data_IF_098331973535
#
_entry.id   IF_098331973535
#
_cell.length_a   1.000
_cell.length_b   1.000
_cell.length_c   1.000
_cell.angle_alpha   90.00
_cell.angle_beta   90.00
_cell.angle_gamma   90.00
#
_symmetry.space_group_name_H-M   'P 1'
#
loop_
_entity.id
_entity.type
_entity.pdbx_description
1 polymer ?
#
# COMPACT_ATOMS: atom_id res chain seq x y z
N UNK A 1 23.83 74.60 10.43
CA UNK A 1 23.62 74.08 12.23
C UNK A 1 22.23 73.55 12.63
N UNK A 2 22.62 72.61 12.97
CA UNK A 2 22.13 71.93 14.16
C UNK A 2 21.12 71.44 14.24
N UNK A 3 21.22 69.66 14.62
CA UNK A 3 20.90 68.76 15.45
C UNK A 3 19.43 68.68 16.31
N UNK A 4 18.83 67.48 15.91
CA UNK A 4 18.23 66.08 17.03
C UNK A 4 17.43 67.22 17.82
N UNK A 5 16.34 66.23 18.01
CA UNK A 5 16.15 65.23 19.02
C UNK A 5 14.60 64.51 19.07
N UNK A 6 14.30 63.60 18.61
CA UNK A 6 13.71 62.38 18.97
C UNK A 6 12.74 62.17 20.08
N UNK A 7 11.59 62.31 19.85
CA UNK A 7 10.44 61.44 20.58
C UNK A 7 9.73 60.50 19.47
N UNK A 8 9.76 59.00 19.62
CA UNK A 8 8.44 57.92 18.84
C UNK A 8 9.14 57.18 18.98
N UNK A 9 9.45 56.50 19.93
CA UNK A 9 9.93 54.73 20.12
C UNK A 9 9.50 54.45 21.47
N UNK A 10 8.58 54.26 21.66
CA UNK A 10 8.02 53.71 23.34
C UNK A 10 6.78 53.16 23.85
N UNK A 11 6.39 52.99 21.95
CA UNK A 11 4.93 51.66 22.42
C UNK A 11 4.58 50.73 21.99
N UNK A 12 5.65 50.02 20.90
CA UNK A 12 5.69 48.87 20.39
C UNK A 12 6.06 48.04 21.11
N UNK A 13 7.30 47.68 21.81
CA UNK A 13 7.69 47.12 22.69
C UNK A 13 7.56 46.19 23.87
N UNK A 14 6.88 47.25 24.80
CA UNK A 14 5.82 47.10 25.59
C UNK A 14 4.99 46.21 25.44
N UNK A 15 4.43 45.98 24.22
CA UNK A 15 2.83 44.86 23.83
C UNK A 15 3.45 43.87 23.61
N UNK A 16 4.67 43.87 22.97
CA UNK A 16 5.25 42.27 22.22
C UNK A 16 5.54 42.01 23.16
N UNK A 17 6.35 42.22 24.83
CA UNK A 17 7.22 42.04 25.68
C UNK A 17 6.26 41.40 26.44
N UNK A 18 4.96 42.37 26.55
CA UNK A 18 3.40 41.45 27.32
C UNK A 18 3.14 40.45 26.83
N UNK A 19 3.22 40.52 25.45
CA UNK A 19 2.31 39.05 25.06
C UNK A 19 3.81 37.99 24.83
N UNK A 20 4.57 37.72 24.79
CA UNK A 20 5.65 36.93 25.19
C UNK A 20 5.49 36.38 26.49
N UNK A 21 5.35 37.33 27.77
CA UNK A 21 5.37 36.66 28.74
C UNK A 21 4.24 36.09 29.20
N UNK A 22 2.92 36.18 28.77
CA UNK A 22 1.87 35.58 29.00
C UNK A 22 1.88 34.37 28.24
N UNK A 23 2.00 33.87 26.99
CA UNK A 23 2.53 33.04 26.15
C UNK A 23 3.72 32.09 26.83
N UNK A 24 4.48 32.62 27.36
CA UNK A 24 5.75 31.72 28.66
C UNK A 24 4.98 31.13 29.20
N UNK A 25 4.29 31.95 30.55
CA UNK A 25 2.97 31.88 31.26
C UNK A 25 2.52 30.40 30.77
N UNK A 26 1.88 30.52 29.74
CA UNK A 26 0.97 29.16 29.26
C UNK A 26 1.54 28.06 29.48
N UNK A 27 2.56 27.84 28.82
CA UNK A 27 3.58 26.74 28.63
C UNK A 27 4.06 26.50 29.50
N UNK A 28 3.91 27.00 30.85
CA UNK A 28 4.28 26.27 32.26
C UNK A 28 3.03 25.51 32.67
N UNK A 29 1.96 26.09 32.43
CA UNK A 29 0.99 25.59 33.25
C UNK A 29 0.62 24.06 32.24
N UNK A 30 0.35 24.17 30.90
CA UNK A 30 0.29 22.48 30.07
C UNK A 30 1.31 21.41 30.53
N UNK A 31 2.14 22.18 31.39
CA UNK A 31 3.58 21.25 32.00
C UNK A 31 2.74 20.45 33.08
N UNK A 32 1.98 20.96 34.47
CA UNK A 32 1.65 20.90 35.33
C UNK A 32 0.45 19.39 35.03
N UNK A 33 -0.10 18.94 34.45
CA UNK A 33 -0.97 17.84 34.13
C UNK A 33 -0.55 16.45 34.08
N UNK A 34 0.13 16.44 36.02
CA UNK A 34 0.88 15.46 36.52
C UNK A 34 -0.82 14.44 36.61
N UNK A 35 0.15 13.40 35.31
CA UNK A 35 -0.71 12.36 35.11
C UNK A 35 -0.75 11.26 36.47
N UNK A 36 -1.92 11.11 36.91
CA UNK A 36 -1.65 10.36 38.03
C UNK A 36 -1.56 9.14 37.63
N UNK A 37 -0.85 8.04 38.08
CA UNK A 37 -0.06 6.66 37.64
C UNK A 37 -1.62 5.91 37.08
N UNK A 38 -1.32 5.36 36.25
CA UNK A 38 -2.40 4.37 35.72
C UNK A 38 -3.22 3.74 36.53
N UNK A 39 -3.99 3.30 36.56
CA UNK A 39 -4.85 2.36 37.72
C UNK A 39 -4.28 0.86 37.24
N UNK A 40 -4.50 -0.30 37.91
CA UNK A 40 -4.03 -1.77 37.75
C UNK A 40 -4.85 -2.09 36.41
N UNK A 41 -6.07 -2.16 36.56
CA UNK A 41 -6.90 -2.37 35.89
C UNK A 41 -6.61 -1.35 34.11
N UNK A 42 -6.53 -0.16 34.31
CA UNK A 42 -5.81 0.61 33.00
C UNK A 42 -4.57 0.06 32.72
N UNK A 43 -3.89 -0.41 33.04
CA UNK A 43 -2.31 -0.55 32.80
C UNK A 43 -2.88 -1.98 32.33
N UNK A 44 -3.86 -2.72 32.41
CA UNK A 44 -3.89 -4.21 31.77
C UNK A 44 -4.92 -3.91 30.39
N UNK A 45 -5.72 -2.94 30.23
CA UNK A 45 -6.24 -2.57 29.16
C UNK A 45 -5.40 -1.86 28.10
N UNK A 46 -4.58 -0.99 29.11
CA UNK A 46 -3.79 -0.81 27.51
C UNK A 46 -2.72 -1.77 26.74
N UNK A 47 -2.06 -2.49 28.21
CA UNK A 47 -1.41 -4.20 27.98
C UNK A 47 -2.39 -4.14 26.42
N UNK A 48 -3.33 -5.12 26.91
CA UNK A 48 -4.37 -5.84 26.17
C UNK A 48 -4.99 -5.12 24.63
N UNK A 49 -5.02 -3.66 24.72
CA UNK A 49 -5.33 -2.97 23.69
C UNK A 49 -3.71 -2.62 22.97
N UNK A 50 -2.48 -3.25 23.07
CA UNK A 50 -1.75 -3.25 22.13
C UNK A 50 -1.36 -4.50 22.17
N UNK A 51 -1.69 -5.65 22.30
CA UNK A 51 -2.20 -6.94 21.71
C UNK A 51 -3.55 -7.24 20.76
N UNK A 52 -4.13 -6.33 21.15
CA UNK A 52 -5.22 -5.93 19.85
C UNK A 52 -5.09 -5.29 18.38
N UNK A 53 -4.20 -4.49 18.41
CA UNK A 53 -3.44 -3.48 17.92
C UNK A 53 -2.68 -4.29 17.24
N UNK A 54 -1.88 -5.44 17.81
CA UNK A 54 -0.79 -6.28 17.20
C UNK A 54 -1.57 -6.94 16.34
N UNK A 55 -2.42 -7.83 16.39
CA UNK A 55 -3.85 -8.43 15.72
C UNK A 55 -4.46 -8.08 14.82
N UNK A 56 -4.75 -6.57 15.11
CA UNK A 56 -4.85 -5.90 13.76
C UNK A 56 -3.73 -5.84 12.68
N UNK A 57 -2.77 -5.59 13.10
CA UNK A 57 -1.86 -5.35 12.02
C UNK A 57 -1.00 -6.89 11.07
N UNK A 58 -1.53 -8.44 11.88
CA UNK A 58 -1.22 -8.92 11.43
C UNK A 58 -2.53 -9.48 10.65
N UNK A 59 -3.33 -8.75 10.88
CA UNK A 59 -4.93 -9.58 9.97
C UNK A 59 -4.63 -8.09 8.97
N UNK A 60 -4.06 -7.06 8.96
CA UNK A 60 -3.84 -6.01 7.72
C UNK A 60 -2.92 -6.92 6.77
N UNK A 61 -2.04 -7.44 6.96
CA UNK A 61 -0.90 -8.02 6.33
C UNK A 61 -1.06 -9.46 5.71
N UNK A 62 -1.66 -10.17 6.01
CA UNK A 62 -2.55 -11.23 5.60
C UNK A 62 -3.33 -11.32 4.69
N UNK A 63 -4.37 -9.56 5.07
CA UNK A 63 -5.21 -9.21 4.02
C UNK A 63 -4.32 -9.20 2.40
N UNK A 64 -3.48 -8.00 3.00
CA UNK A 64 -2.14 -7.69 1.77
C UNK A 64 -1.42 -8.87 0.98
N UNK A 65 -1.79 -9.79 1.74
CA UNK A 65 -0.73 -11.42 0.96
C UNK A 65 -2.24 -11.74 0.06
N UNK A 66 -3.12 -12.07 0.69
CA UNK A 66 -4.49 -12.44 0.02
C UNK A 66 -4.43 -12.02 -1.53
N UNK A 67 -4.71 -10.57 -0.95
CA UNK A 67 -4.59 -9.21 -2.30
C UNK A 67 -3.63 -9.58 -3.41
N UNK A 68 -2.65 -9.95 -2.80
CA UNK A 68 -1.38 -10.25 -3.92
C UNK A 68 -1.05 -11.37 -4.37
N UNK A 69 -1.80 -12.49 -3.65
CA UNK A 69 -1.95 -13.85 -4.65
C UNK A 69 -3.02 -13.77 -5.31
N UNK A 70 -4.03 -13.17 -5.12
CA UNK A 70 -5.28 -13.01 -5.79
C UNK A 70 -4.68 -12.44 -7.37
N UNK A 71 -3.93 -11.02 -6.92
CA UNK A 71 -3.75 -10.70 -7.92
C UNK A 71 -2.36 -11.45 -9.15
N UNK A 72 -1.86 -12.13 -8.71
CA UNK A 72 -0.95 -13.52 -9.52
C UNK A 72 -1.54 -14.42 -9.64
N UNK A 73 -2.84 -14.69 -9.56
CA UNK A 73 -3.39 -16.28 -10.32
C UNK A 73 -4.04 -15.07 -11.75
N UNK A 74 -4.39 -13.95 -11.16
CA UNK A 74 -5.77 -13.38 -12.06
C UNK A 74 -4.54 -13.26 -13.23
N UNK A 75 -3.17 -12.17 -12.84
CA UNK A 75 -2.16 -11.89 -14.22
C UNK A 75 -1.96 -13.28 -14.73
N UNK A 76 -1.59 -13.82 -14.55
CA UNK A 76 -1.03 -15.66 -14.63
C UNK A 76 -2.36 -16.09 -15.67
N UNK A 77 -3.44 -16.04 -15.62
CA UNK A 77 -4.48 -16.76 -15.93
C UNK A 77 -4.63 -15.94 -17.16
N UNK A 78 -4.69 -14.63 -17.35
CA UNK A 78 -4.83 -13.52 -18.35
C UNK A 78 -3.58 -14.08 -19.00
N UNK A 79 -2.12 -13.95 -18.47
CA UNK A 79 -1.13 -14.41 -19.09
C UNK A 79 -1.41 -15.31 -20.09
N UNK A 80 -1.34 -16.63 -19.46
CA UNK A 80 -1.95 -17.65 -20.32
C UNK A 80 -2.79 -17.61 -21.31
N UNK A 81 -4.08 -16.85 -21.20
CA UNK A 81 -5.19 -16.17 -21.93
C UNK A 81 -4.58 -15.85 -23.32
N UNK A 82 -3.53 -14.74 -23.16
CA UNK A 82 -3.20 -13.95 -24.39
C UNK A 82 -2.37 -14.59 -25.06
N UNK A 83 -1.37 -15.06 -24.58
CA UNK A 83 -0.64 -15.97 -25.10
C UNK A 83 -1.36 -17.11 -26.20
N UNK A 84 -1.90 -17.96 -25.95
CA UNK A 84 -3.34 -18.65 -26.64
C UNK A 84 -3.75 -17.63 -27.62
N UNK A 85 -4.30 -16.58 -27.38
CA UNK A 85 -5.11 -16.17 -28.49
C UNK A 85 -4.40 -15.06 -29.61
N UNK A 86 -2.54 -14.48 -28.97
CA UNK A 86 -1.88 -14.51 -29.91
C UNK A 86 -1.34 -15.67 -31.11
N UNK A 87 -1.34 -16.72 -30.42
CA UNK A 87 -1.09 -18.23 -31.28
C UNK A 87 -1.77 -18.39 -31.94
N UNK A 88 -3.00 -18.39 -31.50
CA UNK A 88 -4.15 -18.56 -32.27
C UNK A 88 -3.96 -17.31 -33.63
N UNK A 89 -4.48 -16.43 -33.59
CA UNK A 89 -4.30 -14.80 -34.17
C UNK A 89 -3.08 -14.71 -35.57
N UNK A 90 -1.93 -15.84 -34.89
CA UNK A 90 -0.74 -16.18 -35.78
C UNK A 90 -1.18 -17.67 -37.00
N UNK A 91 -1.85 -18.30 -36.34
CA UNK A 91 -2.11 -19.34 -36.88
C UNK A 91 -3.46 -19.40 -38.02
N UNK A 92 -4.51 -18.68 -37.73
CA UNK A 92 -5.67 -17.88 -39.23
C UNK A 92 -5.04 -17.02 -39.83
N UNK A 93 -3.76 -15.51 -39.47
CA UNK A 93 -3.12 -15.16 -40.04
C UNK A 93 -2.45 -15.40 -41.42
N UNK A 94 -1.77 -16.74 -40.52
CA UNK A 94 -1.13 -17.58 -41.69
C UNK A 94 -1.71 -18.51 -42.60
N UNK A 95 -2.70 -19.42 -42.19
CA UNK A 95 -3.75 -19.67 -42.93
C UNK A 95 -4.28 -18.56 -44.04
N UNK A 96 -5.05 -17.66 -43.79
CA UNK A 96 -5.34 -17.16 -44.59
C UNK A 96 -4.37 -16.17 -45.81
N UNK A 97 -3.22 -15.62 -45.29
CA UNK A 97 -2.38 -15.55 -45.72
C UNK A 97 -1.94 -16.49 -47.16
N UNK A 98 -2.09 -17.58 -46.93
CA UNK A 98 -1.66 -18.65 -47.83
C UNK A 98 -2.79 -19.18 -48.78
N UNK A 99 -3.95 -18.51 -48.21
CA UNK A 99 -4.90 -18.64 -49.62
C UNK A 99 -4.62 -17.62 -50.26
N UNK A 100 -4.55 -16.43 -49.64
CA UNK A 100 -4.62 -14.61 -50.48
C UNK A 100 -3.46 -15.02 -51.29
N UNK A 101 -2.56 -15.40 -50.97
CA UNK A 101 -0.99 -15.58 -51.57
C UNK A 101 -1.18 -16.94 -53.15
N UNK A 102 -2.10 -17.78 -52.93
CA UNK A 102 -2.78 -18.54 -53.94
C UNK A 102 -3.15 -18.02 -54.60
N UNK A 103 -4.08 -16.98 -54.50
CA UNK A 103 -4.86 -16.43 -55.34
C UNK A 103 -4.12 -15.02 -56.08
N UNK A 104 -3.30 -14.57 -55.57
CA UNK A 104 -2.17 -13.52 -56.22
C UNK A 104 -1.87 -14.12 -57.19
N UNK A 105 -1.63 -15.76 -57.48
CA UNK A 105 -0.76 -16.20 -58.44
C UNK A 105 -1.97 -16.34 -59.62
N UNK A 106 -2.75 -15.96 -59.68
CA UNK A 106 -4.36 -16.54 -60.52
C UNK A 106 -4.17 -15.46 -61.87
N UNK A 107 -4.45 -15.95 -62.77
CA UNK A 107 -4.24 -15.66 -64.30
C UNK A 107 -5.32 -14.36 -64.35
N UNK A 108 -6.27 -14.21 -63.96
CA UNK A 108 -7.13 -13.20 -64.06
C UNK A 108 -6.00 -11.60 -63.45
N UNK A 109 -6.08 -10.68 -64.14
CA UNK A 109 -5.78 -9.34 -63.76
C UNK A 109 -6.66 -8.89 -62.35
N UNK A 110 -8.09 -8.70 -62.63
CA UNK A 110 -8.77 -8.21 -61.42
C UNK A 110 -8.93 -9.21 -60.23
N UNK A 111 -9.08 -10.49 -60.08
CA UNK A 111 -8.71 -11.15 -59.21
C UNK A 111 -7.42 -11.50 -58.57
N UNK A 112 -6.37 -11.19 -59.17
CA UNK A 112 -5.03 -10.38 -58.70
C UNK A 112 -5.10 -9.02 -58.07
N UNK A 113 -5.56 -8.25 -58.77
CA UNK A 113 -6.09 -7.05 -58.00
C UNK A 113 -6.61 -7.13 -56.57
N UNK A 114 -7.08 -7.58 -56.41
CA UNK A 114 -8.50 -7.42 -55.16
C UNK A 114 -7.99 -8.47 -54.29
N UNK A 115 -7.14 -9.66 -54.62
CA UNK A 115 -6.68 -10.98 -53.75
C UNK A 115 -5.35 -9.77 -52.95
N UNK A 116 -4.75 -8.85 -53.69
CA UNK A 116 -3.48 -8.19 -53.46
C UNK A 116 -3.80 -7.47 -52.17
N UNK A 117 -5.39 -6.38 -52.76
CA UNK A 117 -5.77 -5.28 -51.89
C UNK A 117 -5.94 -6.02 -50.34
N UNK A 118 -6.63 -7.22 -50.72
CA UNK A 118 -6.87 -7.88 -49.38
C UNK A 118 -5.61 -8.23 -48.57
N UNK A 119 -5.23 -9.28 -49.47
CA UNK A 119 -3.81 -9.33 -48.35
C UNK A 119 -3.54 -8.05 -47.75
N UNK A 120 -3.27 -7.03 -48.04
CA UNK A 120 -2.99 -6.24 -47.48
C UNK A 120 -3.43 -5.65 -46.34
N UNK A 121 -5.06 -5.53 -46.17
CA UNK A 121 -6.48 -5.69 -45.22
C UNK A 121 -6.01 -6.38 -44.34
N UNK A 122 -5.67 -7.47 -44.67
CA UNK A 122 -5.39 -8.34 -43.67
C UNK A 122 -4.37 -8.35 -43.19
N UNK A 123 -3.05 -8.05 -43.55
CA UNK A 123 -1.69 -7.75 -42.45
C UNK A 123 -1.71 -6.47 -42.07
N UNK A 124 -2.44 -5.17 -42.34
CA UNK A 124 -3.25 -4.54 -41.33
C UNK A 124 -3.74 -4.73 -39.88
N UNK A 125 -4.69 -5.64 -40.26
CA UNK A 125 -5.90 -5.91 -39.23
C UNK A 125 -5.01 -6.82 -38.30
N UNK A 126 -4.15 -8.07 -38.65
CA UNK A 126 -3.08 -8.34 -37.96
C UNK A 126 -2.43 -8.14 -37.16
N UNK A 127 -2.02 -6.72 -37.99
CA UNK A 127 -0.91 -6.12 -37.19
C UNK A 127 -1.41 -4.87 -36.40
N UNK A 128 -2.58 -4.93 -36.24
CA UNK A 128 -3.80 -3.96 -35.11
C UNK A 128 -4.22 -4.64 -33.91
N UNK A 129 -4.36 -6.32 -34.42
CA UNK A 129 -4.69 -7.53 -33.72
C UNK A 129 -3.59 -7.73 -32.40
N UNK A 130 -2.30 -7.69 -33.02
CA UNK A 130 -1.28 -8.15 -32.19
C UNK A 130 -0.82 -7.61 -31.50
N UNK A 131 -0.69 -5.97 -31.68
CA UNK A 131 -0.51 -4.57 -31.11
C UNK A 131 -1.22 -4.55 -29.98
N UNK A 132 -2.46 -4.98 -29.97
CA UNK A 132 -3.10 -5.03 -28.76
C UNK A 132 -3.73 -6.30 -27.87
N UNK A 133 -3.29 -7.29 -28.66
CA UNK A 133 -3.21 -8.68 -27.84
C UNK A 133 -1.52 -8.66 -26.99
N UNK A 134 -0.79 -7.97 -27.61
CA UNK A 134 0.57 -7.89 -26.79
C UNK A 134 0.72 -6.55 -26.12
N UNK A 135 -0.04 -5.78 -25.80
CA UNK A 135 -0.41 -4.37 -25.18
C UNK A 135 -1.18 -5.33 -23.93
N UNK A 136 -2.27 -6.08 -23.63
CA UNK A 136 -2.63 -6.80 -22.70
C UNK A 136 -2.01 -7.41 -22.13
N UNK A 137 -1.18 -8.77 -23.02
CA UNK A 137 -0.41 -9.16 -22.61
C UNK A 137 0.87 -8.57 -21.52
N UNK A 138 1.31 -7.35 -22.08
CA UNK A 138 2.30 -6.67 -21.22
C UNK A 138 1.29 -6.32 -19.95
N UNK A 139 0.12 -5.53 -20.11
CA UNK A 139 -0.33 -5.27 -18.90
C UNK A 139 -0.94 -6.81 -18.09
N UNK A 140 -1.42 -7.46 -17.99
CA UNK A 140 -1.29 -9.24 -16.98
C UNK A 140 0.01 -9.33 -16.82
N UNK A 141 1.09 -9.01 -17.47
CA UNK A 141 2.45 -9.54 -16.84
C UNK A 141 3.07 -8.26 -15.32
N UNK A 142 2.51 -6.92 -15.90
CA UNK A 142 2.76 -6.09 -14.84
C UNK A 142 1.38 -6.56 -14.15
N UNK A 143 0.41 -6.78 -13.90
CA UNK A 143 -0.36 -7.03 -12.77
C UNK A 143 0.11 -8.48 -12.26
N UNK A 144 0.32 -9.27 -12.74
CA UNK A 144 1.36 -10.55 -11.74
C UNK A 144 2.44 -9.89 -11.25
N UNK A 145 3.16 -9.29 -12.18
CA UNK A 145 4.36 -8.75 -11.05
C UNK A 145 4.12 -7.81 -9.85
N UNK A 146 2.71 -6.77 -9.93
CA UNK A 146 2.35 -5.69 -9.04
C UNK A 146 1.76 -6.48 -7.44
N UNK A 147 1.57 -7.63 -7.97
CA UNK A 147 0.77 -9.05 -7.13
C UNK A 147 1.88 -9.62 -6.17
N UNK A 148 2.96 -10.08 -6.79
CA UNK A 148 3.98 -10.42 -6.52
C UNK A 148 4.66 -9.31 -5.33
N UNK A 149 5.11 -7.85 -5.58
CA UNK A 149 5.02 -7.40 -4.59
C UNK A 149 4.57 -7.33 -3.70
N UNK A 150 2.95 -7.21 -3.33
CA UNK A 150 2.15 -7.00 -2.88
C UNK A 150 2.41 -7.99 -1.82
N UNK A 151 2.11 -9.06 -2.08
CA UNK A 151 2.68 -10.49 -1.25
C UNK A 151 4.46 -10.16 -0.68
N UNK A 152 5.47 -9.96 -1.45
CA UNK A 152 6.26 -9.88 -0.62
C UNK A 152 6.49 -8.04 0.58
N UNK A 153 5.85 -7.40 0.06
CA UNK A 153 5.21 -6.36 1.12
C UNK A 153 4.31 -6.87 2.38
N UNK A 154 3.78 -7.51 2.42
CA UNK A 154 2.43 -8.42 3.00
C UNK A 154 3.43 -9.26 4.24
N UNK A 155 4.57 -10.01 3.54
CA UNK A 155 5.27 -11.01 4.31
C UNK A 155 5.99 -10.17 5.17
N UNK A 156 6.60 -9.29 4.70
CA UNK A 156 7.76 -7.77 5.43
C UNK A 156 6.55 -7.16 6.62
N UNK A 157 5.23 -7.06 5.95
CA UNK A 157 4.81 -6.14 7.38
C UNK A 157 4.60 -7.38 8.72
N UNK A 158 4.05 -8.87 7.69
CA UNK A 158 3.23 -9.71 8.94
C UNK A 158 4.10 -9.72 9.42
N UNK A 159 5.88 -10.08 8.87
CA UNK A 159 7.07 -10.14 10.48
C UNK A 159 7.18 -9.42 11.55
N UNK A 160 7.05 -8.18 10.73
CA UNK A 160 7.11 -7.42 11.93
C UNK A 160 5.77 -7.26 12.48
N UNK A 161 4.71 -7.53 12.34
CA UNK A 161 3.75 -7.50 12.99
C UNK A 161 3.82 -8.47 14.27
N UNK A 162 4.16 -9.99 13.77
CA UNK A 162 4.46 -10.97 14.84
C UNK A 162 5.40 -10.75 15.80
N UNK A 163 6.53 -10.32 15.42
CA UNK A 163 7.45 -9.50 16.61
C UNK A 163 6.59 -8.81 17.51
N UNK A 164 6.28 -7.37 17.22
CA UNK A 164 5.15 -6.63 17.85
C UNK A 164 4.19 -7.73 18.44
N UNK A 165 3.24 -8.44 17.99
CA UNK A 165 2.83 -9.25 18.53
C UNK A 165 2.90 -9.87 19.80
N UNK A 166 4.27 -10.72 19.63
CA UNK A 166 5.01 -11.37 20.65
C UNK A 166 5.17 -10.56 21.76
N UNK A 167 6.02 -9.30 21.74
CA UNK A 167 6.48 -8.09 22.69
C UNK A 167 5.26 -7.58 23.52
N UNK A 168 4.07 -7.08 22.71
CA UNK A 168 2.85 -7.14 23.38
C UNK A 168 2.43 -7.76 24.29
N UNK A 169 1.92 -9.50 23.69
CA UNK A 169 1.97 -10.48 24.94
C UNK A 169 2.99 -10.43 25.96
N UNK A 170 4.35 -10.70 26.28
CA UNK A 170 5.20 -10.54 26.77
C UNK A 170 4.58 -9.55 27.89
N UNK A 171 4.56 -8.21 27.83
CA UNK A 171 4.11 -7.09 28.26
C UNK A 171 2.96 -7.52 28.62
N UNK A 172 2.00 -8.04 28.38
CA UNK A 172 0.57 -8.53 28.94
C UNK A 172 0.48 -9.41 30.34
N UNK A 173 1.42 -10.42 30.09
CA UNK A 173 1.94 -11.37 30.82
C UNK A 173 2.70 -11.10 31.89
N UNK A 174 3.50 -10.33 31.76
CA UNK A 174 4.26 -9.23 33.08
C UNK A 174 3.71 -8.51 34.01
N UNK A 175 2.57 -7.84 33.00
CA UNK A 175 1.50 -6.50 33.81
C UNK A 175 1.15 -7.47 34.61
N UNK A 176 -0.19 -8.29 34.26
CA UNK A 176 -0.52 -9.55 35.35
C UNK A 176 0.21 -10.24 35.79
N UNK A 177 0.99 -10.52 35.99
CA UNK A 177 2.05 -10.94 37.04
C UNK A 177 2.36 -9.83 38.45
N UNK A 178 2.77 -8.91 37.71
CA UNK A 178 3.03 -7.49 38.55
C UNK A 178 1.34 -7.44 39.71
N UNK A 179 0.66 -7.23 38.83
CA UNK A 179 -0.93 -7.06 39.29
C UNK A 179 -1.28 -8.04 40.14
N UNK A 180 -0.93 -9.65 40.09
CA UNK A 180 -0.85 -10.47 40.94
C UNK A 180 -0.75 -10.00 41.91
N UNK A 181 1.11 -10.16 42.20
CA UNK A 181 1.93 -9.81 43.35
C UNK A 181 1.72 -8.86 43.61
N UNK A 182 1.03 -7.58 43.55
CA UNK A 182 0.68 -6.36 44.51
C UNK A 182 -0.54 -6.76 45.05
N UNK A 183 -1.32 -7.39 44.62
CA UNK A 183 -2.33 -7.72 44.92
C UNK A 183 -2.59 -8.89 46.38
N UNK A 184 -1.73 -9.93 46.10
CA UNK A 184 -1.12 -10.66 47.47
C UNK A 184 -0.42 -9.93 48.52
N UNK A 185 0.00 -9.11 47.96
CA UNK A 185 0.88 -8.18 48.73
C UNK A 185 -0.08 -7.02 49.99
N UNK A 186 -0.88 -6.88 49.14
CA UNK A 186 -2.44 -5.94 49.84
C UNK A 186 -3.20 -6.69 51.06
N UNK A 187 -3.32 -7.72 50.46
CA UNK A 187 -3.89 -8.88 51.19
C UNK A 187 -3.11 -9.85 52.68
N UNK A 188 -1.77 -9.28 52.22
CA UNK A 188 -0.46 -9.82 53.48
C UNK A 188 -0.93 -9.16 54.78
N UNK A 189 -1.09 -7.68 53.80
CA UNK A 189 -0.87 -6.42 54.74
C UNK A 189 -2.33 -6.01 55.40
N UNK A 190 -3.39 -6.81 55.34
CA UNK A 190 -4.76 -6.89 55.78
C UNK A 190 -4.87 -7.43 56.42
N UNK A 191 -4.41 -8.72 56.56
CA UNK A 191 -4.16 -9.70 57.39
C UNK A 191 -3.21 -9.74 58.76
N UNK A 192 -3.27 -8.38 58.50
CA UNK A 192 -1.46 -8.15 59.95
C UNK A 192 -2.78 -7.00 60.68
#
# INVERSE_FOLDING_TARGET
MGLSVKVARSVKVGRVVGLTLVLACCACVAWSQQSTPPTPQERLERAQARVDEGNKRVQDALQMIAEGEAMRKNGQAEVKSYTKQLKQREKEHMQEAKVLLGRTSAEDKEEKANAREELKGMQESFRRDSKEIKGSLKGAMKEKRNGDKLVDRGEKKLKKAKIFLETAKLKLRETEKQNRERDEKLLSIEKR
#
